data_IF_478321893947
#
_entry.id   IF_478321893947
#
_cell.length_a   1.000
_cell.length_b   1.000
_cell.length_c   1.000
_cell.angle_alpha   90.00
_cell.angle_beta   90.00
_cell.angle_gamma   90.00
#
_symmetry.space_group_name_H-M   'P 1'
#
loop_
_entity.id
_entity.type
_entity.pdbx_description
1 polymer ?
#
# COMPACT_ATOMS: atom_id res chain seq x y z
N UNK A 1 -9.82 6.91 -17.99
CA UNK A 1 -9.51 5.31 -16.87
C UNK A 1 -11.19 4.81 -17.22
N UNK A 2 -12.48 5.21 -16.85
CA UNK A 2 -13.32 4.61 -16.74
C UNK A 2 -14.07 3.55 -17.78
N UNK A 3 -13.32 3.86 -19.32
CA UNK A 3 -13.94 3.37 -19.91
C UNK A 3 -12.98 1.80 -20.63
N UNK A 4 -11.65 2.26 -19.92
CA UNK A 4 -10.76 1.09 -19.98
C UNK A 4 -10.87 0.01 -19.07
N UNK A 5 -11.30 0.35 -17.78
CA UNK A 5 -11.55 -0.50 -16.40
C UNK A 5 -12.96 -1.21 -17.15
N UNK A 6 -14.25 -0.33 -17.32
CA UNK A 6 -15.24 -1.03 -17.56
C UNK A 6 -15.90 -0.67 -16.38
N UNK A 7 -15.71 0.39 -15.36
CA UNK A 7 -16.23 0.99 -13.93
C UNK A 7 -15.66 1.81 -14.18
N UNK A 8 -17.01 3.08 -13.27
CA UNK A 8 -16.68 4.72 -12.74
C UNK A 8 -15.56 4.50 -11.89
N UNK A 9 -14.61 4.83 -12.32
CA UNK A 9 -13.41 4.80 -11.56
C UNK A 9 -13.48 6.15 -10.77
N UNK A 10 -13.80 7.15 -11.54
CA UNK A 10 -13.81 8.87 -11.19
C UNK A 10 -15.14 8.67 -10.31
N UNK A 11 -16.37 8.57 -10.49
CA UNK A 11 -17.25 8.42 -9.51
C UNK A 11 -16.57 7.97 -8.30
N UNK A 12 -16.44 7.10 -8.20
CA UNK A 12 -15.70 6.31 -6.54
C UNK A 12 -14.62 6.94 -6.19
N UNK A 13 -14.07 7.44 -7.06
CA UNK A 13 -13.11 8.63 -6.27
C UNK A 13 -13.55 9.81 -5.88
N UNK A 14 -14.70 10.33 -6.64
CA UNK A 14 -15.13 11.77 -6.08
C UNK A 14 -16.30 11.97 -5.28
N UNK A 15 -17.42 11.06 -5.37
CA UNK A 15 -18.55 10.92 -4.67
C UNK A 15 -18.58 9.40 -3.79
N UNK A 16 -17.61 8.36 -3.44
CA UNK A 16 -17.28 7.72 -2.79
C UNK A 16 -18.52 6.01 -3.34
N UNK A 17 -18.60 5.65 -2.55
CA UNK A 17 -18.74 5.52 -0.87
C UNK A 17 -17.00 5.42 -0.63
N UNK A 18 -17.22 5.46 0.09
CA UNK A 18 -15.44 5.45 0.74
C UNK A 18 -14.73 3.67 1.00
N UNK A 19 -15.96 2.74 1.18
CA UNK A 19 -15.79 1.53 1.18
C UNK A 19 -15.02 0.91 -0.15
N UNK A 20 -16.09 1.35 -0.90
CA UNK A 20 -15.14 0.79 -2.75
C UNK A 20 -14.15 1.37 -3.02
N UNK A 21 -14.15 2.51 -2.52
CA UNK A 21 -12.73 3.22 -2.42
C UNK A 21 -11.11 2.29 -1.99
N UNK A 22 -11.88 1.62 -0.30
CA UNK A 22 -10.42 1.49 0.29
C UNK A 22 -10.75 -0.05 -0.13
N UNK A 23 -11.19 -0.60 -0.86
CA UNK A 23 -10.99 -2.22 -2.02
C UNK A 23 -9.61 -1.90 -2.33
N UNK A 24 -8.78 -2.56 -2.37
CA UNK A 24 -7.25 -2.24 -3.02
C UNK A 24 -7.43 -2.87 -4.15
N UNK A 25 -8.20 -3.58 -5.00
CA UNK A 25 -8.64 -3.42 -6.11
C UNK A 25 -9.05 -2.33 -7.12
N UNK A 26 -9.75 -1.22 -6.16
CA UNK A 26 -9.95 0.07 -6.90
C UNK A 26 -8.98 1.08 -6.18
N UNK A 27 -8.50 1.07 -4.79
CA UNK A 27 -7.25 2.18 -4.70
C UNK A 27 -6.37 2.28 -4.77
N UNK A 28 -5.97 0.92 -5.77
CA UNK A 28 -4.33 0.95 -6.85
C UNK A 28 -4.54 2.03 -7.65
N UNK A 29 -5.77 1.82 -8.80
CA UNK A 29 -5.82 2.41 -9.88
C UNK A 29 -6.50 3.63 -9.35
N UNK A 30 -7.18 3.93 -8.55
CA UNK A 30 -7.09 5.00 -7.94
C UNK A 30 -6.16 6.09 -8.06
N UNK A 31 -5.02 5.88 -6.67
CA UNK A 31 -3.84 6.53 -6.98
C UNK A 31 -3.24 6.58 -8.07
N UNK A 32 -3.03 6.02 -8.70
CA UNK A 32 -2.27 5.51 -10.08
C UNK A 32 -3.00 6.95 -10.76
N UNK A 33 -4.50 7.19 -11.19
CA UNK A 33 -5.12 8.00 -11.86
C UNK A 33 -5.00 9.09 -11.46
N UNK A 34 -5.13 9.39 -9.90
CA UNK A 34 -4.82 10.87 -9.60
C UNK A 34 -3.38 11.00 -9.48
N UNK A 35 -2.64 10.46 -9.07
CA UNK A 35 -1.22 10.70 -9.50
C UNK A 35 -0.41 11.13 -10.78
N UNK A 36 -1.21 10.13 -11.76
CA UNK A 36 -0.63 10.45 -12.88
C UNK A 36 -1.51 11.70 -13.87
N UNK A 37 -3.04 12.16 -13.60
CA UNK A 37 -3.57 13.51 -13.78
C UNK A 37 -2.21 14.65 -12.69
N UNK A 38 -2.14 14.89 -11.93
CA UNK A 38 -1.76 15.53 -11.22
C UNK A 38 0.03 15.79 -11.88
N UNK A 39 0.67 14.39 -12.06
CA UNK A 39 2.01 14.62 -13.37
C UNK A 39 1.62 15.07 -14.43
N UNK A 40 0.59 14.91 -15.28
CA UNK A 40 0.31 15.64 -16.43
C UNK A 40 -0.08 17.02 -16.18
N UNK A 41 -0.91 17.67 -14.97
CA UNK A 41 -0.72 19.01 -15.20
C UNK A 41 0.15 19.76 -14.43
N UNK A 42 1.21 18.87 -13.60
CA UNK A 42 2.67 19.66 -13.69
C UNK A 42 3.65 19.91 -14.77
N UNK A 43 3.50 18.88 -15.67
CA UNK A 43 4.10 18.77 -16.80
C UNK A 43 3.82 19.78 -17.99
N UNK A 44 2.21 19.88 -18.12
CA UNK A 44 1.69 20.92 -19.02
C UNK A 44 1.65 22.25 -18.69
N UNK A 45 1.03 22.57 -17.46
CA UNK A 45 0.69 23.87 -16.92
C UNK A 45 2.02 24.51 -15.97
N UNK A 46 3.13 23.71 -15.76
CA UNK A 46 3.86 24.31 -14.67
C UNK A 46 5.64 23.71 -14.87
N UNK A 47 5.73 23.36 -16.40
CA UNK A 47 6.77 23.20 -17.12
C UNK A 47 7.81 22.42 -16.35
N UNK A 48 7.05 21.48 -15.52
CA UNK A 48 7.91 20.23 -14.94
C UNK A 48 8.42 19.15 -16.27
N UNK A 49 9.89 19.41 -15.70
CA UNK A 49 10.23 18.84 -16.79
C UNK A 49 11.56 17.50 -15.91
N UNK A 50 11.10 16.11 -16.29
CA UNK A 50 11.48 15.01 -16.24
C UNK A 50 13.26 14.50 -16.45
N UNK A 51 13.36 15.50 -17.73
CA UNK A 51 14.96 15.39 -17.56
C UNK A 51 15.80 15.86 -17.05
N UNK A 52 15.17 16.53 -15.83
CA UNK A 52 16.19 17.40 -14.94
C UNK A 52 16.40 16.20 -13.23
N UNK A 53 15.31 14.97 -13.60
CA UNK A 53 15.58 13.95 -12.49
C UNK A 53 16.83 12.58 -13.02
N UNK A 54 17.59 12.95 -11.68
CA UNK A 54 18.33 11.41 -12.02
C UNK A 54 17.73 10.32 -11.89
N UNK A 55 16.58 10.20 -11.15
CA UNK A 55 16.09 8.73 -9.84
C UNK A 55 14.53 8.94 -10.36
N UNK A 56 13.87 8.13 -10.50
CA UNK A 56 12.25 7.64 -10.18
C UNK A 56 12.28 6.87 -9.03
N UNK A 57 12.09 6.93 -8.56
CA UNK A 57 11.05 6.08 -7.10
C UNK A 57 9.55 6.25 -6.86
N UNK A 58 8.93 5.02 -6.82
CA UNK A 58 8.14 4.51 -5.93
C UNK A 58 7.68 3.87 -5.04
N UNK A 59 6.72 3.94 -3.92
CA UNK A 59 6.53 3.09 -3.03
C UNK A 59 5.36 2.58 -3.57
N UNK A 60 5.43 0.89 -3.23
CA UNK A 60 4.14 0.49 -3.45
C UNK A 60 3.84 0.28 -5.03
N UNK A 61 2.79 0.60 -4.87
CA UNK A 61 1.88 1.01 -6.46
C UNK A 61 2.66 1.85 -7.07
N UNK A 62 3.05 2.90 -6.40
CA UNK A 62 3.31 4.34 -6.77
C UNK A 62 4.92 3.76 -7.73
N UNK A 63 5.53 2.77 -7.33
CA UNK A 63 6.54 1.94 -8.50
C UNK A 63 6.01 2.17 -10.02
N UNK A 64 5.08 1.78 -10.21
CA UNK A 64 4.02 1.42 -11.58
C UNK A 64 3.43 3.68 -12.38
N UNK A 65 3.35 4.41 -11.16
CA UNK A 65 3.35 5.59 -11.31
C UNK A 65 4.69 6.31 -11.67
N UNK A 66 5.59 5.70 -11.42
CA UNK A 66 7.02 6.09 -11.68
C UNK A 66 7.58 5.86 -12.88
N UNK A 67 6.86 4.42 -13.12
CA UNK A 67 7.08 3.82 -14.99
C UNK A 67 6.45 4.31 -15.35
N UNK A 68 4.98 4.39 -15.22
CA UNK A 68 4.12 5.31 -16.54
C UNK A 68 4.70 7.02 -16.79
N UNK A 69 5.06 8.11 -15.88
CA UNK A 69 5.62 9.03 -15.75
C UNK A 69 6.85 9.06 -16.43
N UNK A 70 7.88 8.40 -16.18
CA UNK A 70 8.94 8.45 -17.66
C UNK A 70 9.02 7.74 -19.02
N UNK A 71 7.54 7.32 -19.14
CA UNK A 71 7.09 6.71 -20.20
C UNK A 71 7.30 4.95 -20.45
N UNK A 72 7.97 4.59 -19.35
CA UNK A 72 8.56 3.25 -19.20
C UNK A 72 7.43 1.90 -19.45
N UNK A 73 6.34 2.41 -19.04
CA UNK A 73 5.11 1.72 -19.05
C UNK A 73 3.32 2.91 -19.54
N UNK A 74 2.77 2.78 -20.36
CA UNK A 74 1.53 3.66 -20.73
C UNK A 74 0.94 3.45 -19.72
N UNK A 75 -0.22 4.49 -20.18
CA UNK A 75 -0.93 4.72 -18.91
C UNK A 75 -2.06 3.33 -18.92
N UNK A 76 -2.49 3.16 -20.14
CA UNK A 76 -3.32 2.53 -20.46
C UNK A 76 -2.95 0.83 -20.06
N UNK A 77 -1.74 0.32 -19.84
CA UNK A 77 -1.46 -0.87 -19.68
C UNK A 77 -1.22 -0.68 -17.99
N UNK A 78 -0.88 0.44 -17.59
CA UNK A 78 -0.63 0.27 -15.97
C UNK A 78 -1.62 0.61 -15.45
N UNK A 79 -2.60 1.11 -16.29
CA UNK A 79 -3.95 1.15 -15.09
C UNK A 79 -4.93 -0.35 -15.14
N UNK A 80 -4.39 -0.89 -16.31
CA UNK A 80 -5.11 -2.50 -16.60
C UNK A 80 -3.93 -3.33 -15.39
N UNK A 81 -2.71 -3.30 -15.45
CA UNK A 81 -1.65 -3.70 -14.52
C UNK A 81 -2.25 -3.54 -13.13
N UNK A 82 -2.87 -2.29 -12.47
CA UNK A 82 -2.91 -1.94 -11.30
C UNK A 82 -4.08 -2.49 -11.00
N UNK A 83 -4.94 -2.47 -11.82
CA UNK A 83 -6.48 -3.38 -11.60
C UNK A 83 -6.34 -4.52 -11.28
N UNK A 84 -5.61 -4.92 -11.82
CA UNK A 84 -5.12 -6.78 -11.52
C UNK A 84 -4.94 -7.51 -10.41
N UNK A 85 -3.86 -6.47 -10.44
CA UNK A 85 -2.30 -6.56 -9.33
C UNK A 85 -3.18 -6.09 -7.66
N UNK A 86 -4.58 -5.39 -7.58
CA UNK A 86 -5.17 -5.02 -6.73
C UNK A 86 -6.25 -6.33 -6.44
N UNK A 87 -6.75 -6.71 -7.19
CA UNK A 87 -7.72 -7.43 -7.51
C UNK A 87 -7.01 -8.91 -6.67
N UNK A 88 -5.80 -9.04 -7.74
CA UNK A 88 -4.88 -10.51 -7.07
C UNK A 88 -4.52 -10.47 -5.33
N UNK A 89 -4.17 -9.24 -5.00
CA UNK A 89 -3.73 -8.80 -3.82
C UNK A 89 -5.10 -9.14 -2.58
N UNK A 90 -5.95 -8.59 -3.19
CA UNK A 90 -7.19 -8.72 -2.11
C UNK A 90 -7.95 -10.31 -2.43
N UNK A 91 -7.23 -11.29 -2.88
CA UNK A 91 -8.08 -12.32 -3.27
C UNK A 91 -7.32 -13.35 -2.46
N UNK A 92 -5.87 -13.09 -2.39
CA UNK A 92 -4.83 -13.53 -1.73
C UNK A 92 -5.11 -14.23 -0.27
N UNK A 93 -5.90 -13.40 0.32
CA UNK A 93 -6.41 -13.94 1.57
C UNK A 93 -8.15 -13.28 1.66
N UNK A 94 -9.14 -14.19 2.16
CA UNK A 94 -9.72 -13.91 2.59
C UNK A 94 -10.33 -12.43 3.68
N UNK A 95 -11.25 -12.16 3.30
CA UNK A 95 -11.47 -10.89 3.75
C UNK A 95 -11.62 -11.31 5.35
N UNK A 96 -11.17 -10.10 6.49
CA UNK A 96 -10.70 -10.00 7.82
C UNK A 96 -9.81 -11.06 8.51
N UNK A 97 -9.19 -12.11 7.45
CA UNK A 97 -8.17 -12.89 7.85
C UNK A 97 -7.20 -12.36 7.81
N UNK A 98 -6.58 -11.05 7.33
CA UNK A 98 -5.22 -10.82 7.52
C UNK A 98 -5.34 -8.66 7.70
N UNK A 99 -4.18 -8.29 8.00
CA UNK A 99 -4.64 -7.10 7.95
C UNK A 99 -2.70 -6.51 8.01
N UNK A 100 -3.02 -5.05 8.20
CA UNK A 100 -1.72 -4.42 8.30
C UNK A 100 -1.20 -3.29 9.87
N UNK A 101 -0.50 -3.21 10.35
CA UNK A 101 -0.43 -2.41 11.73
C UNK A 101 0.56 -1.50 11.31
N UNK A 102 0.64 0.02 11.32
CA UNK A 102 1.73 0.79 11.76
C UNK A 102 2.05 0.61 13.28
N UNK A 103 3.67 0.60 13.92
CA UNK A 103 4.21 0.84 14.62
C UNK A 103 4.97 1.99 14.66
N UNK A 104 5.01 2.75 15.48
CA UNK A 104 4.97 4.06 15.44
C UNK A 104 6.29 4.52 16.71
N UNK A 105 7.01 4.77 16.55
CA UNK A 105 8.35 5.23 17.66
C UNK A 105 9.23 4.66 17.65
N UNK A 106 9.25 3.27 17.10
CA UNK A 106 9.97 2.22 17.09
C UNK A 106 11.10 1.95 16.14
N UNK A 107 12.88 2.10 16.53
CA UNK A 107 13.65 1.71 15.62
C UNK A 107 13.46 -0.02 15.07
N UNK A 108 13.65 -0.60 13.54
CA UNK A 108 13.23 -1.71 12.81
C UNK A 108 14.07 -3.14 13.59
N UNK A 109 15.13 -2.79 14.29
CA UNK A 109 15.83 -3.21 14.52
C UNK A 109 15.70 -3.50 16.49
N UNK A 110 15.05 -2.58 16.69
CA UNK A 110 14.12 -2.70 18.41
C UNK A 110 13.07 -3.83 18.12
N UNK A 111 12.49 -3.38 17.07
CA UNK A 111 10.94 -4.20 16.34
C UNK A 111 11.44 -5.85 16.12
N UNK A 112 12.27 -5.89 15.70
CA UNK A 112 12.92 -7.29 15.10
C UNK A 112 13.36 -8.50 16.38
N UNK A 113 13.76 -7.34 17.06
CA UNK A 113 13.80 -8.24 18.71
C UNK A 113 12.84 -8.37 19.50
N UNK A 114 11.81 -8.32 19.10
CA UNK A 114 10.37 -8.16 19.59
C UNK A 114 9.88 -9.30 19.13
N UNK A 115 9.72 -9.44 17.63
CA UNK A 115 10.05 -11.06 16.89
C UNK A 115 10.26 -11.89 17.17
N UNK A 116 11.84 -11.87 17.21
CA UNK A 116 12.65 -13.21 18.02
C UNK A 116 12.27 -13.69 19.50
N UNK A 117 12.22 -12.66 19.88
CA UNK A 117 11.62 -13.01 21.76
C UNK A 117 10.33 -13.40 21.09
N UNK A 118 9.25 -13.83 20.69
CA UNK A 118 8.43 -13.93 20.68
C UNK A 118 7.91 -14.29 19.20
N UNK A 119 8.67 -15.28 18.72
CA UNK A 119 8.89 -16.17 17.15
C UNK A 119 7.84 -17.63 17.43
N UNK A 120 7.26 -17.96 18.75
CA UNK A 120 6.25 -18.93 18.85
C UNK A 120 4.85 -19.09 18.74
N UNK A 121 5.21 -16.99 19.09
CA UNK A 121 3.36 -16.75 19.86
C UNK A 121 2.72 -16.26 18.74
N UNK A 122 3.29 -15.78 17.89
CA UNK A 122 2.39 -15.27 16.51
C UNK A 122 3.53 -15.39 15.36
N UNK A 123 3.13 -15.42 13.54
CA UNK A 123 3.67 -15.51 12.61
C UNK A 123 3.19 -13.40 11.98
N UNK A 124 3.98 -12.84 12.26
CA UNK A 124 4.10 -11.46 11.48
C UNK A 124 5.06 -10.84 10.78
N UNK A 125 4.97 -10.49 9.94
CA UNK A 125 5.97 -9.18 8.56
C UNK A 125 6.70 -8.01 8.85
N UNK A 126 7.68 -8.05 9.02
CA UNK A 126 7.70 -6.27 8.52
C UNK A 126 7.99 -5.87 6.92
N UNK A 127 6.30 -5.37 7.01
CA UNK A 127 6.03 -5.33 5.29
C UNK A 127 6.53 -4.10 4.65
N UNK A 128 7.07 -2.86 5.87
CA UNK A 128 7.58 -2.20 4.90
C UNK A 128 8.48 -1.15 6.68
N UNK A 129 9.21 -1.05 5.69
CA UNK A 129 10.27 0.43 7.00
C UNK A 129 10.79 1.79 6.06
N UNK A 130 9.12 2.43 6.52
CA UNK A 130 8.81 3.84 6.13
C UNK A 130 10.17 5.29 6.09
N UNK A 131 10.65 5.10 7.27
CA UNK A 131 11.04 6.15 8.03
C UNK A 131 11.46 5.69 9.05
N UNK A 132 12.68 6.35 9.64
CA UNK A 132 12.96 6.04 11.22
C UNK A 132 12.05 6.52 11.96
N UNK A 133 11.32 5.47 13.07
CA UNK A 133 10.18 5.32 14.51
C UNK A 133 9.02 5.05 13.36
N UNK A 134 9.03 4.47 11.91
CA UNK A 134 7.72 4.23 11.09
C UNK A 134 7.76 2.93 10.42
N UNK A 135 7.37 1.59 11.01
CA UNK A 135 7.24 0.18 10.49
C UNK A 135 6.18 -0.41 9.83
N UNK A 136 5.79 -1.06 8.93
CA UNK A 136 4.55 -1.59 9.28
C UNK A 136 4.85 -2.87 9.27
N UNK A 137 3.82 -4.03 9.52
CA UNK A 137 3.51 -4.96 10.26
C UNK A 137 2.49 -5.97 9.45
N UNK A 138 2.53 -6.85 8.71
CA UNK A 138 1.74 -7.15 8.10
C UNK A 138 1.52 -8.68 8.78
N UNK A 139 -0.07 -9.55 8.61
CA UNK A 139 0.40 -10.90 9.01
C UNK A 139 -1.77 -11.14 9.41
N UNK A 140 -1.56 -12.53 9.79
CA UNK A 140 -2.75 -12.78 10.10
C UNK A 140 -3.47 -12.13 11.25
N UNK A 141 -4.70 -11.68 11.33
CA UNK A 141 -5.63 -10.95 12.20
C UNK A 141 -5.46 -11.58 13.67
N UNK A 142 -4.92 -12.70 14.01
CA UNK A 142 -4.71 -13.07 15.35
C UNK A 142 -3.50 -12.78 15.78
N UNK A 143 -2.72 -13.07 14.71
CA UNK A 143 -1.00 -13.08 14.81
C UNK A 143 -0.72 -11.24 14.90
N UNK A 144 -1.47 -10.32 14.61
CA UNK A 144 -1.29 -9.24 14.79
C UNK A 144 -2.00 -9.40 15.94
N UNK A 145 -3.31 -9.57 16.17
CA UNK A 145 -3.49 -8.85 18.02
C UNK A 145 -2.63 -9.40 18.99
N UNK A 146 -2.26 -10.40 18.72
CA UNK A 146 -1.27 -10.89 19.73
C UNK A 146 -0.25 -10.18 20.16
N UNK A 147 0.84 -9.40 18.70
CA UNK A 147 1.92 -8.64 19.03
C UNK A 147 1.07 -7.34 19.27
N UNK A 148 0.06 -6.74 18.76
CA UNK A 148 -0.65 -5.31 19.34
C UNK A 148 -0.28 -5.20 21.05
N UNK A 149 -1.00 -6.23 21.65
CA UNK A 149 -1.00 -6.36 22.97
C UNK A 149 0.70 -6.22 23.82
N UNK A 150 1.65 -6.81 23.00
CA UNK A 150 3.07 -7.04 23.52
C UNK A 150 3.46 -5.57 22.86
N UNK A 151 3.25 -4.80 22.11
CA UNK A 151 3.17 -3.65 22.18
C UNK A 151 2.74 -2.23 22.54
N UNK A 152 1.55 -2.73 23.03
CA UNK A 152 0.81 -2.04 24.32
C UNK A 152 1.44 -1.83 25.73
N UNK A 153 1.49 -3.38 25.92
CA UNK A 153 2.49 -3.92 27.29
C UNK A 153 3.55 -3.01 27.12
N UNK A 154 4.64 -2.97 25.99
CA UNK A 154 6.06 -1.99 25.91
C UNK A 154 5.42 -0.63 25.79
N UNK A 155 4.92 -0.37 25.59
CA UNK A 155 4.52 1.29 25.69
C UNK A 155 4.24 1.94 24.24
N UNK A 156 4.06 0.95 23.50
CA UNK A 156 4.81 0.81 21.69
C UNK A 156 3.47 1.27 21.05
N UNK A 157 3.27 2.83 20.48
CA UNK A 157 1.94 3.07 19.57
C UNK A 157 2.34 2.11 18.39
N UNK A 158 0.91 1.87 18.14
CA UNK A 158 0.38 1.15 17.17
C UNK A 158 -1.11 1.58 16.69
N UNK A 159 -1.13 1.80 15.53
CA UNK A 159 -2.54 2.05 14.65
C UNK A 159 -2.83 0.96 13.51
N UNK A 160 -4.32 0.60 13.75
CA UNK A 160 -4.28 -0.68 12.73
C UNK A 160 -4.48 0.55 11.24
N UNK A 161 -3.87 -0.24 10.19
CA UNK A 161 -4.20 0.41 8.87
C UNK A 161 -5.57 0.20 8.17
N UNK A 162 -6.31 1.00 7.48
CA UNK A 162 -7.79 0.58 6.91
C UNK A 162 -7.16 0.19 5.66
N UNK A 163 -6.81 -1.24 5.81
CA UNK A 163 -6.79 -2.27 4.61
C UNK A 163 -7.39 -3.41 4.77
N UNK A 164 -7.89 -4.25 4.11
CA UNK A 164 -8.55 -5.41 3.41
C UNK A 164 -7.44 -6.75 3.73
N UNK A 165 -6.03 -6.80 3.43
CA UNK A 165 -5.29 -7.80 3.66
C UNK A 165 -3.94 -7.64 3.73
N UNK A 166 -3.17 -8.68 4.31
CA UNK A 166 -1.96 -8.68 5.01
C UNK A 166 -1.02 -8.38 3.65
N UNK A 167 -0.43 -7.12 3.22
CA UNK A 167 0.30 -6.75 2.37
C UNK A 167 1.27 -6.95 2.44
N UNK A 168 2.60 -7.02 1.59
CA UNK A 168 4.01 -7.24 1.19
C UNK A 168 4.65 -8.33 2.68
N UNK A 169 3.82 -9.42 2.76
CA UNK A 169 4.43 -10.73 3.59
C UNK A 169 4.24 -11.85 2.33
N UNK A 170 4.64 -13.18 2.80
CA UNK A 170 4.32 -14.34 2.29
C UNK A 170 3.25 -14.57 1.94
N UNK A 171 2.22 -14.09 2.83
CA UNK A 171 0.84 -14.59 2.55
C UNK A 171 0.00 -14.07 1.14
N UNK A 172 1.25 -13.16 0.43
CA UNK A 172 0.97 -12.95 -0.44
C UNK A 172 1.03 -13.93 -1.65
N UNK A 173 1.43 -14.91 -1.61
CA UNK A 173 2.03 -15.70 -2.60
C UNK A 173 0.81 -16.48 -3.41
#
# INVERSE_FOLDING_TARGET
ADDMLGLKLSDIILNGPKENLDMTENTQPAIFLVGYSIFQVATREFNLNLKDASFAAGHSLGEYTALSCFGSLNFRDCLKVLKIRGRSMQNAVPIGEGGMIAVIGIQIEDLKEIFLKNRNNFECFIANDNTIGQVVVSGKTNDLGKLINILKESKIKNIKLPVSAPFHCPLMK
#
